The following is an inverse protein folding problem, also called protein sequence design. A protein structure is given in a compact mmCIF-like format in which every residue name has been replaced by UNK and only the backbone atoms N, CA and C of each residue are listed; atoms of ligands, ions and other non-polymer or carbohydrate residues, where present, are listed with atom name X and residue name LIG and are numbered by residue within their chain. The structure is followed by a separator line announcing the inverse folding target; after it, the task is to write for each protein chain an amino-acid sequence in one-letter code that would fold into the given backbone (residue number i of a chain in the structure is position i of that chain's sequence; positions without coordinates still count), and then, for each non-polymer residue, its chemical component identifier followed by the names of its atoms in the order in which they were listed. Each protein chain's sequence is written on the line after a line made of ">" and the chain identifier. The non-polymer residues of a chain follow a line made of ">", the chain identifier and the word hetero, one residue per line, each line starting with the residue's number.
data_IF_550550379930
#
_entry.id   IF_550550379930
#
_cell.length_a   1.000
_cell.length_b   1.000
_cell.length_c   1.000
_cell.angle_alpha   90.00
_cell.angle_beta   90.00
_cell.angle_gamma   90.00
#
_symmetry.space_group_name_H-M   'P 1'
#
loop_
_entity.id
_entity.type
_entity.pdbx_description
1 polymer ?
#
# COMPACT_ATOMS: atom_id res chain seq x y z
N UNK A 1 41.68 27.81 -63.55
CA UNK A 1 40.35 27.60 -62.64
C UNK A 1 39.91 26.53 -62.36
N UNK A 2 39.93 25.28 -61.34
CA UNK A 2 38.73 24.37 -61.61
C UNK A 2 39.55 23.24 -60.29
N UNK A 3 38.86 23.13 -58.81
CA UNK A 3 39.40 22.65 -58.07
C UNK A 3 38.76 21.70 -57.72
N UNK A 4 38.81 20.29 -57.73
CA UNK A 4 37.99 19.13 -57.40
C UNK A 4 38.07 18.92 -56.05
N UNK A 5 36.79 18.67 -55.37
CA UNK A 5 36.42 18.75 -54.06
C UNK A 5 36.53 17.68 -53.75
N UNK A 6 36.91 16.49 -52.92
CA UNK A 6 36.47 15.05 -52.43
C UNK A 6 35.30 15.03 -50.87
N UNK A 7 34.24 14.58 -51.34
CA UNK A 7 33.49 14.74 -50.10
C UNK A 7 33.29 12.90 -49.26
N UNK A 8 33.72 13.71 -48.17
CA UNK A 8 33.39 12.39 -46.86
C UNK A 8 32.27 12.75 -46.02
N UNK A 9 31.51 11.79 -46.11
CA UNK A 9 29.70 11.56 -45.87
C UNK A 9 30.18 11.15 -44.26
N UNK A 10 30.20 11.86 -43.25
CA UNK A 10 30.47 11.33 -41.86
C UNK A 10 29.02 11.18 -41.14
N UNK A 11 28.88 9.55 -41.28
CA UNK A 11 27.62 9.21 -40.74
C UNK A 11 27.53 9.13 -38.98
N UNK A 12 26.74 9.86 -38.44
CA UNK A 12 26.72 9.69 -36.69
C UNK A 12 25.60 9.27 -35.88
N UNK A 13 26.21 8.27 -35.71
CA UNK A 13 25.48 6.93 -35.49
C UNK A 13 24.87 7.42 -33.88
N UNK A 14 23.97 7.80 -33.59
CA UNK A 14 23.02 8.52 -32.59
C UNK A 14 22.36 6.94 -31.58
N UNK A 15 24.07 6.53 -30.51
CA UNK A 15 23.03 5.22 -29.83
C UNK A 15 22.23 5.82 -28.63
N UNK A 16 20.67 5.72 -29.13
CA UNK A 16 19.66 6.17 -27.70
C UNK A 16 20.10 4.88 -26.65
N UNK A 17 20.48 5.19 -25.80
CA UNK A 17 20.29 4.42 -24.29
C UNK A 17 19.23 4.23 -23.89
N UNK A 18 19.32 2.75 -23.95
CA UNK A 18 17.35 2.67 -23.15
C UNK A 18 17.72 2.31 -21.85
N UNK A 19 17.41 3.40 -21.35
CA UNK A 19 17.79 3.22 -20.15
C UNK A 19 16.38 2.61 -19.47
N UNK A 20 17.24 1.16 -18.91
CA UNK A 20 16.24 -0.04 -17.89
C UNK A 20 15.45 0.28 -17.40
N UNK A 21 14.33 0.62 -16.94
CA UNK A 21 13.65 1.61 -15.49
C UNK A 21 13.87 0.34 -14.68
N UNK A 22 14.53 0.51 -13.31
CA UNK A 22 14.48 -0.74 -12.60
C UNK A 22 12.73 -0.67 -11.99
N UNK A 23 12.70 -1.85 -11.83
CA UNK A 23 11.30 -2.32 -11.51
C UNK A 23 10.96 -1.98 -10.32
N UNK A 24 9.72 -1.58 -9.85
CA UNK A 24 9.71 -0.11 -8.30
C UNK A 24 9.77 -1.79 -7.27
N UNK A 25 10.58 -1.09 -6.20
CA UNK A 25 10.79 -1.73 -5.02
C UNK A 25 9.34 -2.41 -3.79
N UNK A 26 8.56 -1.70 -4.22
CA UNK A 26 7.12 -1.84 -4.07
C UNK A 26 5.80 -1.25 -4.53
N UNK A 27 4.83 -1.56 -4.46
CA UNK A 27 3.86 -1.13 -5.33
C UNK A 27 2.14 -1.08 -4.26
N UNK A 28 1.17 -0.64 -4.96
CA UNK A 28 -0.10 -0.84 -3.90
C UNK A 28 -0.55 -1.79 -5.42
N UNK A 29 -1.29 -2.82 -4.18
CA UNK A 29 -1.96 -3.36 -5.07
C UNK A 29 -3.35 -3.68 -4.75
N UNK A 30 -4.16 -3.43 -3.52
CA UNK A 30 -5.02 -2.38 -3.49
C UNK A 30 -5.38 -1.90 -2.62
N UNK A 31 -6.42 -1.06 -2.45
CA UNK A 31 -7.02 -0.33 -1.53
C UNK A 31 -8.21 -0.26 -0.67
N UNK A 32 -8.62 -0.82 0.27
CA UNK A 32 -9.71 -0.23 0.16
C UNK A 32 -9.59 1.36 1.25
N UNK A 33 -10.44 2.53 0.62
CA UNK A 33 -10.16 3.85 1.32
C UNK A 33 -10.71 4.42 2.22
N UNK A 34 -10.20 5.16 2.98
CA UNK A 34 -9.26 6.44 2.72
C UNK A 34 -8.15 5.94 2.70
N UNK A 35 -7.23 6.61 2.03
CA UNK A 35 -5.98 5.95 2.40
C UNK A 35 -4.88 7.19 1.48
N UNK A 36 -3.65 7.45 2.05
CA UNK A 36 -2.54 8.02 1.67
C UNK A 36 -1.30 7.39 1.68
N UNK A 37 -0.27 8.30 0.47
CA UNK A 37 1.14 8.45 0.93
C UNK A 37 1.05 9.89 1.37
N UNK A 38 2.04 9.85 2.29
CA UNK A 38 2.88 11.10 2.85
C UNK A 38 4.31 11.65 1.67
N UNK A 39 4.21 12.05 0.93
CA UNK A 39 5.63 12.20 0.58
C UNK A 39 6.44 13.82 0.40
N UNK A 40 7.06 14.24 0.83
CA UNK A 40 7.83 15.19 1.33
C UNK A 40 6.59 16.07 2.07
N UNK A 41 5.79 17.29 1.12
CA UNK A 41 4.76 18.02 2.00
C UNK A 41 3.86 17.40 1.49
N UNK A 42 3.60 16.62 0.85
CA UNK A 42 2.71 16.53 -0.41
C UNK A 42 1.42 14.93 0.49
N UNK A 43 0.41 14.61 0.69
CA UNK A 43 -0.79 13.68 1.02
C UNK A 43 -1.27 13.53 0.14
N UNK A 44 -0.82 12.05 -0.46
CA UNK A 44 -1.73 11.88 -1.88
C UNK A 44 -2.43 10.83 -1.98
N UNK A 45 -3.22 10.93 -2.02
CA UNK A 45 -4.35 9.12 -2.09
C UNK A 45 -3.74 8.80 -2.89
N UNK A 46 -3.92 7.36 -1.85
CA UNK A 46 -2.95 5.74 -2.43
C UNK A 46 -4.12 5.35 -3.75
N UNK A 47 -3.64 4.61 -4.77
CA UNK A 47 -4.62 4.42 -5.57
C UNK A 47 -3.53 3.09 -6.00
N UNK A 48 -3.86 1.61 -6.29
CA UNK A 48 -3.67 1.00 -6.85
C UNK A 48 -2.91 0.59 -8.48
N UNK A 49 -1.75 0.05 -8.50
CA UNK A 49 -0.40 0.66 -9.35
C UNK A 49 0.70 1.74 -8.78
N UNK A 50 0.28 2.47 -7.89
CA UNK A 50 1.05 3.17 -7.53
C UNK A 50 2.41 2.78 -7.02
N UNK A 51 3.89 3.07 -7.30
CA UNK A 51 4.93 2.73 -6.84
C UNK A 51 5.00 3.31 -5.81
N UNK A 52 5.96 3.02 -4.88
CA UNK A 52 6.14 3.07 -3.74
C UNK A 52 7.69 3.54 -3.65
N UNK A 53 7.85 4.44 -2.83
CA UNK A 53 9.47 5.15 -2.36
C UNK A 53 9.92 4.94 -1.49
N UNK A 54 11.36 4.59 -0.85
CA UNK A 54 12.23 4.98 0.49
C UNK A 54 11.30 6.12 0.77
N UNK A 55 11.34 6.07 2.06
CA UNK A 55 10.46 7.62 3.09
C UNK A 55 9.01 7.61 3.06
N UNK A 56 8.75 6.68 1.97
CA UNK A 56 7.33 7.17 1.96
C UNK A 56 6.76 6.17 3.09
N UNK A 57 5.56 7.64 3.48
CA UNK A 57 4.77 7.19 4.64
C UNK A 57 3.49 6.84 4.55
N UNK A 58 2.98 5.98 4.81
CA UNK A 58 1.37 5.29 4.38
C UNK A 58 0.82 5.63 5.12
N UNK A 59 -0.73 5.74 5.01
CA UNK A 59 -1.51 6.22 6.34
C UNK A 59 -2.89 5.55 5.77
N UNK A 60 -3.55 5.08 6.60
CA UNK A 60 -5.09 4.38 6.51
C UNK A 60 -5.99 5.07 7.14
N UNK A 61 -7.30 5.42 6.75
CA UNK A 61 -8.26 6.21 7.59
C UNK A 61 -8.79 4.50 8.44
N UNK A 62 -10.25 5.30 8.94
CA UNK A 62 -11.19 4.85 9.64
C UNK A 62 -11.70 3.49 8.68
N UNK A 63 -11.96 2.13 9.06
CA UNK A 63 -12.44 1.08 7.97
C UNK A 63 -11.63 1.03 6.66
N UNK A 64 -10.64 1.51 6.37
CA UNK A 64 -9.91 1.52 5.59
C UNK A 64 -8.81 0.68 6.06
N UNK A 65 -8.03 -0.11 4.43
CA UNK A 65 -6.80 -0.82 4.54
C UNK A 65 -6.25 -1.14 3.48
N UNK A 66 -5.34 -1.37 3.17
CA UNK A 66 -4.03 -0.90 2.32
C UNK A 66 -3.55 -2.37 2.23
N UNK A 67 -3.07 -3.07 0.79
CA UNK A 67 -2.37 -4.14 0.68
C UNK A 67 -1.37 -3.46 -0.51
N UNK A 68 0.13 -4.35 -0.27
CA UNK A 68 1.40 -3.74 -0.97
C UNK A 68 1.87 -5.11 -1.73
N UNK A 69 2.46 -4.94 -2.33
CA UNK A 69 3.63 -6.17 -2.79
C UNK A 69 4.77 -5.92 -3.30
N UNK A 70 5.88 -6.05 -2.53
CA UNK A 70 7.35 -6.07 -2.82
C UNK A 70 7.69 -6.63 -3.71
N UNK A 71 8.41 -6.18 -4.35
CA UNK A 71 9.44 -6.60 -5.61
C UNK A 71 9.56 -8.34 -5.32
N UNK A 72 10.21 -8.55 -4.26
CA UNK A 72 10.43 -10.20 -4.24
C UNK A 72 9.38 -10.72 -4.25
N UNK A 73 8.29 -10.40 -4.09
CA UNK A 73 7.02 -11.08 -3.53
C UNK A 73 6.21 -11.47 -2.31
N UNK A 74 6.85 -10.80 -1.04
CA UNK A 74 6.17 -10.48 0.06
C UNK A 74 5.13 -9.51 -0.47
N UNK A 75 3.81 -9.91 0.63
CA UNK A 75 2.75 -8.99 0.87
C UNK A 75 3.21 -8.38 2.27
N UNK A 76 2.58 -6.94 1.89
CA UNK A 76 2.42 -6.28 3.14
C UNK A 76 0.99 -5.60 3.53
N UNK A 77 0.40 -5.70 4.32
CA UNK A 77 -0.98 -5.34 4.16
C UNK A 77 -1.23 -4.48 6.05
N UNK A 78 -1.59 -3.31 5.73
CA UNK A 78 -2.05 -2.22 6.99
C UNK A 78 -3.54 -2.42 6.91
N UNK A 79 -3.79 -2.24 7.90
CA UNK A 79 -5.17 -2.21 8.89
C UNK A 79 -5.68 -0.75 8.90
N UNK A 80 -7.04 -0.40 9.38
CA UNK A 80 -7.38 0.71 9.76
C UNK A 80 -6.74 1.66 10.76
N UNK A 81 -6.70 2.58 10.65
CA UNK A 81 -5.93 3.59 11.31
C UNK A 81 -4.70 3.78 11.51
N UNK A 82 -3.99 3.10 10.37
CA UNK A 82 -2.61 2.38 10.37
C UNK A 82 -1.55 3.66 9.95
N UNK A 83 -0.27 3.86 10.06
CA UNK A 83 1.03 4.73 10.30
C UNK A 83 1.77 3.16 9.99
N UNK A 84 2.15 3.57 8.36
CA UNK A 84 4.01 2.54 8.22
C UNK A 84 4.54 3.13 6.96
N UNK A 85 6.03 3.56 7.63
CA UNK A 85 6.65 4.51 7.15
C UNK A 85 7.61 2.53 6.07
N UNK A 86 7.48 3.25 4.73
CA UNK A 86 8.87 2.36 4.39
C UNK A 86 10.35 3.09 4.00
N UNK A 87 11.51 2.79 5.23
CA UNK A 87 12.25 3.30 5.82
C UNK A 87 13.56 3.54 4.28
N UNK A 88 13.82 2.08 3.84
CA UNK A 88 14.87 1.85 3.00
C UNK A 88 14.01 0.45 2.43
N UNK A 89 14.06 0.44 0.65
CA UNK A 89 14.33 -0.69 0.47
C UNK A 89 15.18 -1.12 -0.51
N UNK A 90 16.19 -2.40 -0.67
CA UNK A 90 17.16 -2.31 -1.88
C UNK A 90 16.75 -3.57 -2.34
N UNK A 91 17.65 -3.93 -3.50
CA UNK A 91 18.19 -5.27 -3.94
C UNK A 91 19.37 -5.30 -4.10
N UNK A 92 20.03 -5.64 -3.02
CA UNK A 92 21.73 -6.28 -3.82
C UNK A 92 22.35 -7.06 -4.50
N UNK A 93 23.37 -6.60 -5.49
CA UNK A 93 23.62 -7.61 -6.12
C UNK A 93 23.80 -9.16 -6.67
N UNK A 94 23.54 -9.39 -5.09
CA UNK A 94 23.70 -10.48 -4.81
C UNK A 94 22.13 -11.16 -4.84
N UNK A 95 21.43 -10.71 -5.34
CA UNK A 95 20.10 -10.92 -5.51
C UNK A 95 19.47 -10.72 -4.50
N UNK A 96 20.09 -10.12 -3.16
CA UNK A 96 19.34 -10.21 -1.52
C UNK A 96 18.35 -8.61 -1.72
N UNK A 97 16.93 -9.18 -1.37
CA UNK A 97 16.10 -8.05 -1.07
C UNK A 97 16.06 -7.83 0.23
N UNK A 98 16.83 -6.44 0.84
CA UNK A 98 16.50 -5.72 1.73
C UNK A 98 15.42 -4.61 2.25
N UNK A 99 15.00 -5.03 3.30
CA UNK A 99 13.63 -3.38 3.60
C UNK A 99 13.84 -3.43 4.98
N UNK A 100 13.62 -2.56 5.76
CA UNK A 100 12.87 -1.59 6.88
C UNK A 100 11.88 -1.11 6.95
N UNK A 101 11.00 -1.45 7.45
CA UNK A 101 9.49 -0.94 7.86
C UNK A 101 9.35 -1.10 9.02
N UNK A 102 8.41 0.53 9.22
CA UNK A 102 8.48 0.61 10.47
C UNK A 102 6.59 1.49 10.55
N UNK A 103 5.81 0.15 11.50
CA UNK A 103 5.16 0.38 11.60
C UNK A 103 4.69 1.39 13.20
N UNK A 104 4.02 2.58 13.15
CA UNK A 104 3.65 3.35 13.67
C UNK A 104 3.10 3.27 14.83
N UNK A 105 1.68 2.77 13.95
CA UNK A 105 0.37 2.76 14.50
C UNK A 105 -0.46 1.62 13.63
N UNK A 106 -1.50 1.11 14.59
CA UNK A 106 -2.49 0.23 13.98
C UNK A 106 -2.05 -1.42 13.48
N UNK A 107 -3.15 -2.23 12.84
CA UNK A 107 -2.44 -3.92 12.89
C UNK A 107 -1.19 -3.54 11.61
N UNK A 108 -0.92 -4.76 11.00
CA UNK A 108 -0.23 -5.00 9.89
C UNK A 108 0.18 -6.51 9.86
N UNK A 109 0.08 -7.17 8.62
CA UNK A 109 0.58 -8.64 8.20
C UNK A 109 1.40 -8.50 7.20
N UNK A 110 2.63 -8.85 7.63
CA UNK A 110 3.37 -9.69 6.44
C UNK A 110 3.25 -10.83 6.42
N UNK A 111 3.75 -11.22 4.95
CA UNK A 111 3.17 -12.73 4.68
C UNK A 111 4.45 -13.19 3.05
N UNK A 112 5.17 -13.83 3.74
CA UNK A 112 6.17 -14.15 2.72
C UNK A 112 5.35 -15.02 1.70
N UNK A 113 5.96 -14.83 0.27
CA UNK A 113 5.21 -16.09 -0.91
C UNK A 113 6.16 -17.59 -0.44
N UNK A 114 5.46 -18.64 -0.34
CA UNK A 114 6.29 -19.65 -0.21
C UNK A 114 6.37 -20.46 -1.63
N UNK A 115 5.80 -19.83 -2.68
CA UNK A 115 6.67 -19.90 -4.12
C UNK A 115 7.42 -19.18 -4.28
N UNK A 116 7.99 -18.44 -3.47
CA UNK A 116 9.32 -17.35 -3.68
C UNK A 116 10.02 -17.99 -2.53
N UNK A 117 9.72 -18.73 -1.28
CA UNK A 117 10.34 -18.65 -0.03
C UNK A 117 12.06 -18.82 -0.24
N UNK A 118 12.62 -19.40 -2.08
CA UNK A 118 14.11 -19.54 -2.11
C UNK A 118 14.45 -18.42 -2.58
N UNK A 119 13.85 -16.74 -2.39
CA UNK A 119 14.62 -15.88 -2.61
C UNK A 119 15.03 -15.38 -1.74
N UNK A 120 16.10 -15.21 -1.56
CA UNK A 120 17.00 -14.76 -0.53
C UNK A 120 16.29 -12.96 0.22
N UNK A 121 16.31 -12.96 1.24
CA UNK A 121 15.71 -11.83 2.25
C UNK A 121 16.26 -11.40 2.97
N UNK A 122 16.11 -9.84 3.70
CA UNK A 122 16.76 -9.56 5.08
C UNK A 122 15.85 -8.28 5.13
N UNK A 123 14.50 -8.66 5.67
CA UNK A 123 13.51 -7.84 6.03
C UNK A 123 13.30 -7.39 7.27
N UNK A 124 13.60 -6.50 7.82
CA UNK A 124 13.23 -5.72 9.11
C UNK A 124 11.73 -5.01 9.80
N UNK A 125 11.13 -5.52 10.40
CA UNK A 125 10.09 -4.36 10.62
C UNK A 125 10.08 -4.48 11.99
N UNK A 126 10.09 -3.17 12.04
CA UNK A 126 9.51 -2.42 13.66
C UNK A 126 7.82 -2.11 13.55
N UNK A 127 7.79 -2.63 14.90
CA UNK A 127 6.02 -2.13 15.52
C UNK A 127 7.02 -1.41 16.76
N UNK A 128 6.46 -0.10 16.51
CA UNK A 128 6.65 0.80 17.76
C UNK A 128 8.14 0.56 18.72
N UNK A 129 7.79 0.00 18.96
CA UNK A 129 8.98 -0.67 20.21
C UNK A 129 9.29 -1.76 19.98
N UNK A 130 9.26 -2.99 19.20
CA UNK A 130 9.65 -4.21 18.81
C UNK A 130 9.96 -4.58 17.30
N UNK A 131 11.25 -4.91 17.35
CA UNK A 131 11.48 -5.09 15.83
C UNK A 131 11.58 -7.11 15.79
N UNK A 132 11.37 -7.17 14.33
CA UNK A 132 11.48 -8.49 14.11
C UNK A 132 11.82 -8.40 12.81
N UNK A 133 12.46 -9.41 13.18
CA UNK A 133 13.91 -9.85 12.00
C UNK A 133 12.90 -11.05 11.34
N UNK A 134 12.63 -10.93 10.07
CA UNK A 134 11.97 -11.60 8.91
C UNK A 134 12.35 -12.49 7.87
N UNK A 135 12.83 -14.38 8.31
CA UNK A 135 12.98 -14.90 7.25
C UNK A 135 12.37 -16.18 7.03
N UNK A 136 11.06 -15.62 6.04
CA UNK A 136 10.53 -16.26 5.43
C UNK A 136 9.56 -16.55 6.09
N UNK A 137 8.23 -15.87 6.60
CA UNK A 137 7.53 -15.91 7.68
C UNK A 137 6.05 -15.29 7.09
N UNK A 138 4.88 -15.69 7.63
CA UNK A 138 3.70 -15.13 8.35
C UNK A 138 3.64 -14.56 9.40
N UNK A 139 3.98 -13.13 9.70
CA UNK A 139 3.49 -12.37 11.08
C UNK A 139 2.59 -11.81 11.33
N UNK A 140 1.66 -11.09 12.08
CA UNK A 140 0.36 -10.50 12.08
C UNK A 140 1.45 -9.18 13.33
N UNK A 141 1.18 -8.60 13.46
CA UNK A 141 1.13 -7.47 14.40
C UNK A 141 0.64 -6.29 14.80
N UNK A 142 0.77 -5.34 16.14
CA UNK A 142 -0.39 -4.41 16.02
C UNK A 142 0.34 -3.41 16.99
N UNK A 143 0.60 -1.78 16.39
CA UNK A 143 1.27 -0.52 17.40
C UNK A 143 0.11 -0.34 17.92
N UNK A 144 -0.54 -0.63 19.08
CA UNK A 144 -1.62 0.32 19.87
C UNK A 144 -0.89 0.90 20.66
N UNK A 145 -1.62 2.31 21.78
CA UNK A 145 -1.31 3.12 22.51
C UNK A 145 -0.93 2.46 23.68
N UNK A 146 -1.28 1.32 24.05
CA UNK A 146 -0.86 0.94 25.43
C UNK A 146 0.17 -0.33 25.47
N UNK A 147 -0.02 -0.92 24.27
CA UNK A 147 1.12 -2.26 23.62
C UNK A 147 1.38 -2.24 22.23
N UNK A 148 2.38 -3.29 22.17
CA UNK A 148 2.73 -3.51 21.16
C UNK A 148 2.26 -5.61 21.03
N UNK A 149 2.21 -5.68 19.82
CA UNK A 149 1.70 -7.06 19.55
C UNK A 149 2.44 -7.67 18.42
N UNK A 150 2.75 -8.99 18.42
CA UNK A 150 3.71 -9.48 17.69
C UNK A 150 2.78 -10.73 17.84
N UNK A 151 2.32 -11.51 16.50
CA UNK A 151 2.21 -12.86 16.36
C UNK A 151 2.45 -13.78 15.51
N UNK A 152 3.53 -14.73 15.47
CA UNK A 152 3.59 -15.74 14.60
C UNK A 152 2.37 -16.25 14.10
N UNK A 153 2.79 -16.62 13.06
CA UNK A 153 1.44 -17.65 12.23
C UNK A 153 2.27 -18.60 11.51
N UNK A 154 3.58 -18.31 10.97
CA UNK A 154 4.40 -19.58 10.28
C UNK A 154 5.16 -19.23 10.13
N UNK A 155 6.64 -20.07 10.57
CA UNK A 155 7.72 -19.44 9.95
C UNK A 155 9.00 -19.21 11.60
N UNK A 156 9.70 -18.13 11.30
CA UNK A 156 10.62 -18.47 12.76
C UNK A 156 10.69 -16.39 11.94
N UNK A 157 10.56 -15.81 14.05
CA UNK A 157 11.31 -14.39 14.01
C UNK A 157 12.44 -14.22 15.24
N UNK A 158 13.04 -13.17 15.74
CA UNK A 158 13.30 -12.73 16.58
C UNK A 158 12.90 -11.35 16.81
N UNK A 159 11.85 -11.71 17.69
CA UNK A 159 12.00 -9.86 18.25
C UNK A 159 12.53 -10.09 19.43
N UNK A 160 12.54 -8.16 19.78
CA UNK A 160 13.39 -7.37 20.10
C UNK A 160 12.84 -5.72 21.09
N UNK A 161 12.64 -6.03 22.20
CA UNK A 161 12.55 -4.29 22.71
C UNK A 161 13.17 -3.48 23.09
N UNK A 162 13.91 -3.01 22.57
CA UNK A 162 14.67 -1.41 22.94
C UNK A 162 16.34 -1.86 22.73
N UNK A 163 16.29 -2.36 24.17
CA UNK A 163 17.77 -3.28 24.04
C UNK A 163 18.07 -4.65 24.91
N UNK A 164 17.00 -4.85 24.98
CA UNK A 164 16.33 -6.24 25.87
C UNK A 164 17.24 -7.20 24.70
N UNK A 165 17.55 -8.67 25.18
CA UNK A 165 17.71 -9.70 25.16
C UNK A 165 16.95 -9.99 24.01
N UNK A 166 17.11 -10.36 22.19
CA UNK A 166 16.02 -11.40 21.44
C UNK A 166 15.80 -12.58 21.78
N UNK A 167 14.27 -12.43 21.51
CA UNK A 167 13.47 -13.52 21.91
C UNK A 167 13.72 -14.20 20.65
N UNK A 168 14.12 -15.26 20.18
CA UNK A 168 13.69 -16.29 19.22
C UNK A 168 12.10 -16.98 18.85
N UNK A 169 11.16 -16.58 18.56
CA UNK A 169 9.95 -17.41 18.20
C UNK A 169 9.93 -17.50 17.28
N UNK A 170 9.82 -19.03 17.12
CA UNK A 170 9.94 -20.80 16.36
C UNK A 170 8.81 -21.10 16.46
N UNK A 171 8.11 -21.19 17.13
CA UNK A 171 6.75 -21.75 17.53
C UNK A 171 5.43 -21.11 16.48
N UNK A 172 4.82 -22.28 15.81
CA UNK A 172 3.86 -21.01 14.68
C UNK A 172 2.41 -20.82 16.00
N UNK A 173 2.00 -20.16 15.27
CA UNK A 173 0.40 -19.59 16.48
C UNK A 173 1.32 -19.28 17.34
N UNK A 174 1.95 -18.48 17.95
CA UNK A 174 2.23 -17.97 18.86
C UNK A 174 2.48 -16.40 19.07
N UNK A 175 2.33 -15.57 20.41
CA UNK A 175 2.48 -14.12 20.10
C UNK A 175 3.08 -13.86 21.33
N UNK A 176 3.32 -12.35 21.03
CA UNK A 176 4.57 -11.66 21.97
C UNK A 176 4.20 -10.38 22.42
N UNK A 177 3.74 -10.06 23.49
CA UNK A 177 3.29 -8.50 23.72
C UNK A 177 4.36 -8.47 24.85
N UNK A 178 4.44 -6.83 24.25
CA UNK A 178 5.47 -5.28 25.12
C UNK A 178 4.29 -4.31 25.23
N UNK A 179 3.46 -4.48 26.55
CA UNK A 179 3.04 -3.09 26.96
C UNK A 179 3.73 -2.32 27.05
N UNK A 180 3.87 -1.19 27.20
CA UNK A 180 4.68 0.26 27.10
C UNK A 180 5.29 0.70 28.05
N UNK A 181 4.21 0.61 29.60
CA UNK A 181 5.23 0.75 30.53
C UNK A 181 5.27 0.08 31.43
N UNK A 182 5.50 -1.63 31.28
CA UNK A 182 5.60 -2.55 32.14
C UNK A 182 6.72 -3.38 31.30
N UNK A 183 7.51 -4.09 31.68
CA UNK A 183 8.32 -5.82 30.75
C UNK A 183 7.47 -6.33 29.85
N UNK A 184 7.66 -6.98 28.91
CA UNK A 184 6.90 -7.75 27.96
C UNK A 184 6.84 -9.04 28.44
N UNK A 185 5.77 -9.60 28.07
CA UNK A 185 5.14 -11.16 28.97
C UNK A 185 6.36 -11.69 28.01
N UNK A 186 5.64 -13.11 28.68
CA UNK A 186 6.46 -14.63 27.99
C UNK A 186 5.41 -14.94 26.84
N UNK A 187 6.38 -15.67 25.98
CA UNK A 187 5.47 -15.82 24.06
C UNK A 187 4.40 -16.71 25.01
N UNK A 188 3.17 -16.68 24.38
CA UNK A 188 2.19 -17.83 24.57
C UNK A 188 1.73 -18.21 23.30
N UNK A 189 0.99 -19.07 23.76
CA UNK A 189 -0.03 -19.54 22.17
C UNK A 189 -1.43 -18.68 21.63
N UNK A 190 -1.45 -18.89 20.57
CA UNK A 190 -2.39 -17.97 20.14
C UNK A 190 -3.90 -18.89 19.75
N UNK A 191 -4.97 -18.34 21.17
CA UNK A 191 -6.04 -19.32 20.56
C UNK A 191 -6.85 -18.70 18.99
N UNK A 192 -7.62 -19.83 18.28
CA UNK A 192 -7.58 -19.75 16.93
C UNK A 192 -8.80 -18.66 16.48
N UNK A 193 -9.68 -18.38 17.76
CA UNK A 193 -10.70 -17.59 17.78
C UNK A 193 -10.12 -15.56 17.44
N UNK A 194 -9.31 -15.70 18.73
CA UNK A 194 -8.52 -14.58 18.87
C UNK A 194 -7.19 -14.29 17.32
N UNK A 195 -6.95 -15.55 16.36
CA UNK A 195 -6.11 -15.07 15.23
C UNK A 195 -6.72 -14.69 14.11
N UNK A 196 -8.19 -15.34 14.13
CA UNK A 196 -9.28 -15.08 13.35
C UNK A 196 -9.80 -13.00 13.58
N UNK A 197 -9.56 -12.86 14.85
CA UNK A 197 -9.82 -11.40 14.82
C UNK A 197 -8.80 -10.66 14.66
N UNK A 198 -7.46 -10.93 14.81
CA UNK A 198 -6.44 -9.80 14.27
C UNK A 198 -6.35 -10.47 12.66
N UNK A 199 -6.52 -11.46 12.30
CA UNK A 199 -6.16 -11.58 10.93
C UNK A 199 -7.49 -10.52 9.97
N UNK A 200 -8.64 -10.28 10.30
CA UNK A 200 -9.74 -9.51 9.80
C UNK A 200 -9.34 -8.10 9.89
N UNK A 201 -8.37 -8.10 11.38
CA UNK A 201 -7.74 -6.22 11.02
C UNK A 201 -7.24 -5.76 9.93
N UNK A 202 -6.57 -6.84 9.29
CA UNK A 202 -5.41 -6.22 8.19
C UNK A 202 -6.37 -7.31 6.74
N UNK A 203 -7.42 -7.71 6.94
CA UNK A 203 -8.14 -8.58 5.66
C UNK A 203 -8.59 -7.64 4.90
N UNK A 204 -8.74 -7.40 3.46
CA UNK A 204 -9.80 -6.77 2.57
C UNK A 204 -11.19 -7.71 2.72
N UNK A 205 -11.99 -7.68 3.07
CA UNK A 205 -13.42 -8.19 2.73
C UNK A 205 -13.75 -8.16 1.23
N UNK A 206 -14.33 -8.90 0.47
CA UNK A 206 -14.83 -9.00 -0.54
C UNK A 206 -16.30 -8.67 -0.52
N UNK A 207 -15.99 -7.54 -1.20
CA UNK A 207 -17.61 -6.20 -1.38
C UNK A 207 -17.64 -5.38 -0.63
N UNK A 208 -16.42 -4.68 0.20
CA UNK A 208 -15.53 -4.01 1.11
C UNK A 208 -15.82 -2.46 0.41
N UNK A 209 -15.52 -2.36 -0.91
CA UNK A 209 -15.45 -1.25 -1.30
C UNK A 209 -13.83 -0.66 -1.73
N UNK A 210 -13.14 -2.06 -1.78
CA UNK A 210 -12.00 -2.15 -2.32
C UNK A 210 -11.42 -1.60 -3.65
N UNK A 211 -10.14 -1.10 -3.82
CA UNK A 211 -9.77 -1.02 -5.34
C UNK A 211 -9.00 -1.43 -5.48
N UNK A 212 -8.85 -2.18 -6.76
CA UNK A 212 -7.80 -3.41 -6.88
C UNK A 212 -7.06 -3.28 -8.65
N UNK A 213 -5.56 -3.25 -8.68
CA UNK A 213 -5.50 -3.06 -10.19
C UNK A 213 -6.09 -3.71 -11.10
N UNK A 214 -6.41 -3.09 -12.16
CA UNK A 214 -7.11 -3.69 -13.13
C UNK A 214 -8.55 -4.30 -13.05
N UNK A 215 -8.95 -3.39 -11.88
CA UNK A 215 -10.35 -3.37 -11.81
C UNK A 215 -11.57 -2.26 -12.96
N UNK A 216 -12.81 -2.85 -13.56
CA UNK A 216 -12.75 -1.87 -14.63
C UNK A 216 -13.99 -0.96 -14.14
N UNK A 217 -14.57 -1.64 -12.59
CA UNK A 217 -16.18 -1.00 -12.32
C UNK A 217 -15.46 0.91 -11.78
N UNK A 218 -16.02 1.64 -11.75
CA UNK A 218 -15.85 2.96 -11.23
C UNK A 218 -16.98 3.32 -10.60
N UNK A 219 -16.92 4.33 -9.55
CA UNK A 219 -18.14 5.29 -8.89
C UNK A 219 -18.10 6.44 -9.65
N UNK A 220 -18.89 6.81 -10.14
CA UNK A 220 -19.39 8.14 -10.73
C UNK A 220 -19.56 9.29 -9.52
N UNK A 221 -18.68 9.74 -8.80
CA UNK A 221 -19.13 10.75 -7.93
C UNK A 221 -19.69 12.14 -7.86
N UNK A 222 -19.74 12.50 -9.55
CA UNK A 222 -20.87 13.50 -9.77
C UNK A 222 -20.55 13.82 -11.63
N UNK A 223 -21.26 14.16 -12.19
CA UNK A 223 -20.56 14.68 -13.06
C UNK A 223 -21.74 16.22 -13.30
N UNK A 224 -20.64 17.13 -13.38
CA UNK A 224 -21.02 18.84 -13.54
C UNK A 224 -20.50 19.67 -14.85
N UNK A 225 -21.34 20.67 -14.74
CA UNK A 225 -20.98 21.45 -16.51
C UNK A 225 -19.91 22.48 -16.54
N UNK A 226 -19.39 22.66 -15.04
CA UNK A 226 -18.07 23.38 -14.78
C UNK A 226 -17.08 22.72 -14.52
N UNK A 227 -15.53 23.52 -14.90
CA UNK A 227 -15.15 22.80 -13.90
C UNK A 227 -14.01 22.84 -12.96
N UNK A 228 -14.83 24.07 -12.57
CA UNK A 228 -14.94 24.95 -11.09
C UNK A 228 -15.20 23.36 -9.94
N UNK A 229 -17.28 23.60 -10.18
CA UNK A 229 -17.47 22.41 -9.68
C UNK A 229 -17.08 20.99 -9.60
N UNK A 230 -15.88 20.63 -10.51
CA UNK A 230 -15.18 19.75 -10.75
C UNK A 230 -13.94 19.97 -10.12
N UNK A 231 -13.24 20.45 -9.80
CA UNK A 231 -11.99 20.55 -8.81
C UNK A 231 -12.31 20.35 -7.89
N UNK A 232 -13.59 21.82 -7.09
CA UNK A 232 -14.27 21.66 -5.79
C UNK A 232 -13.99 20.30 -5.28
N UNK A 233 -15.13 19.18 -5.96
CA UNK A 233 -15.38 18.04 -5.69
C UNK A 233 -14.28 17.06 -5.24
N UNK A 234 -13.23 17.19 -6.47
CA UNK A 234 -12.15 16.83 -6.56
C UNK A 234 -10.58 16.42 -5.54
N UNK A 235 -10.70 17.98 -5.10
CA UNK A 235 -9.97 18.11 -4.20
C UNK A 235 -10.44 17.50 -2.76
N UNK A 236 -11.69 17.73 -2.80
CA UNK A 236 -12.30 17.20 -1.16
C UNK A 236 -12.19 15.77 -0.89
N UNK A 237 -12.17 15.15 -2.12
CA UNK A 237 -12.17 13.88 -2.31
C UNK A 237 -10.55 13.38 -2.00
N UNK A 238 -9.78 14.03 -2.38
CA UNK A 238 -8.78 13.79 -2.29
C UNK A 238 -8.02 14.10 -1.17
N UNK A 239 -8.42 15.05 -0.36
CA UNK A 239 -7.96 15.70 0.86
C UNK A 239 -8.11 14.92 1.70
N UNK A 240 -9.83 13.68 1.31
CA UNK A 240 -10.29 12.78 2.38
C UNK A 240 -9.28 11.60 1.60
N UNK A 241 -8.80 11.31 0.91
CA UNK A 241 -7.84 10.33 1.30
C UNK A 241 -8.35 9.36 -0.63
N UNK A 242 -9.61 9.65 -0.85
CA UNK A 242 -9.74 9.06 -2.14
C UNK A 242 -9.24 9.18 -3.64
N UNK A 243 -8.61 8.48 -4.12
CA UNK A 243 -8.19 8.45 -5.39
C UNK A 243 -8.90 8.95 -6.25
N UNK A 244 -9.54 10.05 -6.39
CA UNK A 244 -10.54 10.68 -7.16
C UNK A 244 -9.51 11.35 -8.57
N UNK A 245 -10.54 10.91 -9.56
CA UNK A 245 -9.94 11.58 -10.92
C UNK A 245 -11.08 12.30 -12.07
N UNK A 246 -10.97 13.47 -12.72
CA UNK A 246 -11.64 14.08 -13.66
C UNK A 246 -11.36 13.09 -15.04
N UNK A 247 -12.52 13.16 -15.29
CA UNK A 247 -12.79 13.14 -17.19
C UNK A 247 -13.93 13.93 -17.47
N UNK A 248 -12.85 14.76 -18.44
CA UNK A 248 -14.11 15.45 -19.45
C UNK A 248 -14.63 14.48 -20.36
N UNK A 249 -15.99 14.85 -20.54
CA UNK A 249 -16.83 14.01 -21.69
C UNK A 249 -17.86 15.25 -22.04
N UNK A 250 -18.30 14.83 -23.61
CA UNK A 250 -19.26 15.62 -24.12
C UNK A 250 -20.20 14.82 -25.11
N UNK A 251 -21.60 14.19 -23.94
CA UNK A 251 -22.77 13.71 -24.52
C UNK A 251 -23.72 14.84 -25.31
N UNK A 252 -23.61 14.56 -26.53
CA UNK A 252 -23.86 15.51 -27.82
C UNK A 252 -22.79 16.86 -27.87
N UNK A 253 -23.23 17.79 -27.81
CA UNK A 253 -22.73 19.20 -28.17
C UNK A 253 -22.53 20.10 -26.37
N UNK A 254 -22.79 19.24 -25.38
CA UNK A 254 -22.46 20.08 -24.03
C UNK A 254 -21.39 18.97 -23.86
N UNK A 255 -20.32 19.82 -23.33
CA UNK A 255 -19.31 19.40 -22.08
C UNK A 255 -19.19 19.17 -20.70
N UNK A 256 -19.45 18.26 -20.06
CA UNK A 256 -19.64 18.00 -18.89
C UNK A 256 -17.86 17.62 -18.41
N UNK A 257 -17.70 17.25 -16.74
CA UNK A 257 -17.20 16.93 -16.48
C UNK A 257 -16.93 15.98 -15.47
N UNK A 258 -16.89 14.52 -15.37
CA UNK A 258 -16.89 13.20 -14.43
C UNK A 258 -15.97 13.41 -13.32
N UNK A 259 -16.34 13.32 -12.20
CA UNK A 259 -15.47 13.15 -11.01
C UNK A 259 -15.59 11.52 -10.59
N UNK A 260 -14.67 11.21 -10.81
CA UNK A 260 -14.87 9.37 -9.97
C UNK A 260 -13.76 8.69 -9.43
N UNK A 261 -14.08 7.63 -9.06
CA UNK A 261 -13.24 6.35 -8.12
C UNK A 261 -12.95 5.14 -9.21
N UNK A 262 -11.60 4.59 -9.52
CA UNK A 262 -11.74 3.76 -10.25
C UNK A 262 -10.68 2.78 -9.86
N UNK A 263 -10.48 1.80 -10.62
CA UNK A 263 -9.79 0.22 -10.08
C UNK A 263 -10.69 -0.77 -9.23
N UNK A 264 -12.21 -0.50 -9.49
CA UNK A 264 -12.79 -1.79 -9.04
C UNK A 264 -13.09 -2.73 -9.44
N UNK A 265 -12.86 -4.20 -8.91
CA UNK A 265 -12.91 -5.22 -9.46
C UNK A 265 -14.35 -5.79 -9.90
N UNK A 266 -15.45 -5.53 -9.02
CA UNK A 266 -16.64 -5.96 -9.47
C UNK A 266 -17.94 -4.42 -9.12
N UNK A 267 -19.19 -4.95 -9.36
CA UNK A 267 -19.95 -4.42 -8.89
C UNK A 267 -20.03 -4.07 -7.64
N UNK A 268 -19.97 -5.68 -6.87
CA UNK A 268 -20.24 -5.08 -5.40
C UNK A 268 -19.11 -4.33 -4.48
N UNK A 269 -18.23 -4.20 -5.18
CA UNK A 269 -17.20 -3.13 -4.08
C UNK A 269 -17.50 -1.82 -4.77
N UNK A 270 -18.25 -1.62 -6.15
CA UNK A 270 -18.36 -0.15 -6.54
C UNK A 270 -19.47 0.43 -5.95
N UNK A 271 -20.83 -0.26 -5.30
CA UNK A 271 -21.55 -0.33 -4.68
C UNK A 271 -21.51 -0.11 -3.09
N UNK A 272 -20.38 -0.81 -2.62
CA UNK A 272 -19.98 -0.58 -1.54
C UNK A 272 -19.27 0.65 -1.60
N UNK A 273 -18.43 1.15 -1.88
CA UNK A 273 -17.81 2.14 -2.24
C UNK A 273 -18.35 3.37 -2.15
N UNK A 274 -19.65 3.39 -3.16
CA UNK A 274 -20.40 4.60 -3.18
C UNK A 274 -21.88 4.52 -2.06
N UNK A 275 -22.00 3.52 -1.68
CA UNK A 275 -22.74 3.97 -0.43
C UNK A 275 -21.74 4.74 0.63
N UNK A 276 -20.29 4.10 1.13
CA UNK A 276 -19.49 4.90 1.95
C UNK A 276 -19.45 6.11 1.59
N UNK A 277 -19.45 6.91 0.90
CA UNK A 277 -18.92 8.20 0.37
C UNK A 277 -20.21 8.95 -0.03
N UNK A 278 -21.49 8.49 -0.16
CA UNK A 278 -22.78 9.07 -0.63
C UNK A 278 -23.15 10.03 1.40
N UNK A 279 -23.53 11.34 0.49
CA UNK A 279 -23.68 12.10 1.43
C UNK A 279 -22.34 12.49 1.95
N UNK A 280 -21.33 12.29 1.31
CA UNK A 280 -20.18 12.76 2.23
C UNK A 280 -19.06 13.83 1.17
N UNK A 281 -18.04 14.38 1.50
CA UNK A 281 -17.47 15.52 0.82
C UNK A 281 -18.38 15.67 -0.86
N UNK A 282 -19.44 16.41 -0.31
CA UNK A 282 -19.96 16.94 -1.71
C UNK A 282 -20.38 15.87 -2.00
N UNK A 283 -20.24 14.90 -2.21
CA UNK A 283 -21.32 13.37 -3.23
C UNK A 283 -22.48 13.02 -2.45
N UNK A 284 -23.66 13.64 -3.49
CA UNK A 284 -24.81 13.53 -3.16
C UNK A 284 -25.33 12.00 -3.51
N UNK A 285 -25.11 11.91 -4.84
CA UNK A 285 -26.11 10.71 -5.44
C UNK A 285 -24.67 10.05 -6.59
N UNK A 286 -23.67 9.08 -5.78
CA UNK A 286 -23.29 7.73 -6.76
C UNK A 286 -23.25 7.41 -7.39
N UNK A 287 -23.04 7.07 -8.56
CA UNK A 287 -23.48 6.10 -9.31
C UNK A 287 -22.28 5.23 -10.12
N UNK A 288 -22.93 4.04 -9.73
CA UNK A 288 -21.95 2.86 -10.28
C UNK A 288 -21.67 2.37 -12.18
N UNK A 289 -20.60 2.47 -12.34
CA UNK A 289 -20.34 1.88 -14.20
C UNK A 289 -19.09 1.34 -13.89
N UNK A 290 -19.28 -0.09 -15.72
CA UNK A 290 -18.51 -0.45 -15.58
C UNK A 290 -17.33 0.01 -16.80
#
# INVERSE_FOLDING_TARGET
>A
MKTLCLGFAGVVLLLAQLASAAAPQAVVEAVQMPAWVERGNANIPLVPGMELRDRDRLRTGANSKLLLKLREGSSVRLGENGTLLLERMAEGKDRVFAAALNVFQGAFRFTTDVLRSQRRRNINITIATVTAGIRGTDVWGKAASDKDIVCLIEGKIEVQRGQDQPILMDQPLSFYIAPRNAPPLPVAPVDPEQLRIWSAETQIAPGSGAAYRGGKWKVIAASVDTQEEALKLYDALRAAGYAAEIRPAMPGEKRIYIVRLAHLPSKAEAEALAGSIRGKMGVAEPKVSM
#
